data_IF_530844328803
#
_entry.id   IF_530844328803
#
_cell.length_a   1.000
_cell.length_b   1.000
_cell.length_c   1.000
_cell.angle_alpha   90.00
_cell.angle_beta   90.00
_cell.angle_gamma   90.00
#
_symmetry.space_group_name_H-M   'P 1'
#
loop_
_entity.id
_entity.type
_entity.pdbx_description
1 polymer ?
#
# COMPACT_ATOMS: atom_id res chain seq x y z
N UNK A 1 42.85 -31.85 11.57
CA UNK A 1 42.26 -30.41 10.95
C UNK A 1 42.56 -30.03 10.07
N UNK A 2 41.25 -29.98 9.04
CA UNK A 2 41.10 -29.03 7.90
C UNK A 2 39.74 -28.51 7.84
N UNK A 3 39.51 -27.77 8.86
CA UNK A 3 37.89 -26.57 8.40
C UNK A 3 38.32 -25.65 7.27
N UNK A 4 37.35 -26.01 6.23
CA UNK A 4 37.26 -25.54 4.94
C UNK A 4 36.20 -25.16 3.86
N UNK A 5 35.28 -26.09 4.04
CA UNK A 5 33.86 -25.99 2.90
C UNK A 5 33.02 -25.10 2.91
N UNK A 6 32.94 -24.56 4.22
CA UNK A 6 31.63 -24.13 4.76
C UNK A 6 31.30 -22.27 4.44
N UNK A 7 32.24 -21.77 3.54
CA UNK A 7 31.78 -20.84 3.22
C UNK A 7 31.44 -19.71 2.48
N UNK A 8 31.14 -20.81 1.09
CA UNK A 8 30.71 -20.39 -0.42
C UNK A 8 29.33 -20.59 -0.41
N UNK A 9 28.25 -21.38 0.20
CA UNK A 9 27.10 -21.16 0.08
C UNK A 9 26.39 -20.09 0.93
N UNK A 10 27.13 -19.56 1.99
CA UNK A 10 26.33 -17.79 2.63
C UNK A 10 25.91 -17.19 1.49
N UNK A 11 27.24 -16.41 0.58
CA UNK A 11 26.88 -15.57 -0.48
C UNK A 11 25.47 -15.96 -1.08
N UNK A 12 25.40 -17.20 -1.79
CA UNK A 12 24.70 -17.10 -2.68
C UNK A 12 22.99 -17.25 -2.27
N UNK A 13 22.64 -16.91 -0.95
CA UNK A 13 21.36 -16.96 0.03
C UNK A 13 21.26 -15.46 0.14
N UNK A 14 21.92 -14.85 0.02
CA UNK A 14 21.50 -13.30 0.41
C UNK A 14 21.40 -12.31 -1.52
N UNK A 15 21.77 -13.24 -1.89
CA UNK A 15 21.48 -12.55 -3.55
C UNK A 15 20.05 -12.68 -4.29
N UNK A 16 19.19 -13.30 -3.56
CA UNK A 16 17.77 -13.79 -3.76
C UNK A 16 17.16 -12.99 -2.92
N UNK A 17 17.12 -12.26 -1.75
CA UNK A 17 16.49 -11.36 -1.09
C UNK A 17 16.39 -10.32 -2.08
N UNK A 18 15.09 -10.34 -2.65
CA UNK A 18 14.10 -9.71 -3.58
C UNK A 18 14.58 -8.28 -3.93
N UNK A 19 14.85 -8.26 -4.94
CA UNK A 19 14.21 -6.81 -6.07
C UNK A 19 13.33 -6.73 -5.94
N UNK A 20 12.53 -5.60 -4.80
CA UNK A 20 11.49 -5.19 -4.51
C UNK A 20 11.75 -4.19 -5.10
N UNK A 21 11.07 -3.50 -6.06
CA UNK A 21 11.36 -1.46 -6.48
C UNK A 21 10.95 -0.57 -5.50
N UNK A 22 11.24 0.41 -4.81
CA UNK A 22 10.98 1.26 -3.74
C UNK A 22 9.24 1.55 -4.30
N UNK A 23 8.78 1.86 -5.30
CA UNK A 23 7.70 1.35 -5.05
C UNK A 23 6.74 0.49 -4.75
N UNK A 24 7.53 -0.80 -4.96
CA UNK A 24 6.57 -1.93 -4.57
C UNK A 24 6.36 -2.33 -3.54
N UNK A 25 7.72 -1.59 -2.23
CA UNK A 25 7.68 -2.03 -0.91
C UNK A 25 6.91 -0.94 -0.41
N UNK A 26 6.65 0.67 -0.50
CA UNK A 26 5.89 1.00 -0.44
C UNK A 26 4.37 0.83 -0.47
N UNK A 27 3.67 0.34 -1.28
CA UNK A 27 2.74 -0.33 -1.74
C UNK A 27 2.59 -1.19 -1.12
N UNK A 28 3.21 -2.28 -0.64
CA UNK A 28 3.20 -3.36 0.28
C UNK A 28 2.84 -3.25 2.02
N UNK A 29 3.71 -1.72 2.63
CA UNK A 29 3.45 -1.38 3.43
C UNK A 29 2.50 -0.63 3.56
N UNK A 30 1.71 0.34 2.72
CA UNK A 30 0.79 1.15 2.46
C UNK A 30 -0.98 0.08 3.00
N UNK A 31 -0.90 -0.96 2.22
CA UNK A 31 -1.79 -2.37 2.61
C UNK A 31 -1.81 -3.08 3.72
N UNK A 32 -0.86 -3.30 3.72
CA UNK A 32 -0.38 -4.07 5.48
C UNK A 32 -1.22 -2.57 6.66
N UNK A 33 -1.07 -1.46 6.29
CA UNK A 33 -1.08 -0.08 7.31
C UNK A 33 -3.07 -0.16 7.43
N UNK A 34 -3.46 0.02 6.05
CA UNK A 34 -4.51 0.00 5.87
C UNK A 34 -5.22 -1.27 6.27
N UNK A 35 -5.03 -2.58 6.52
CA UNK A 35 -5.40 -3.79 7.01
C UNK A 35 -6.06 -3.67 8.13
N UNK A 36 -4.07 -3.38 9.06
CA UNK A 36 -4.18 -3.18 10.32
C UNK A 36 -4.92 -1.72 10.71
N UNK A 37 -5.44 -0.91 10.40
CA UNK A 37 -6.44 0.12 10.37
C UNK A 37 -7.69 -0.39 10.91
N UNK A 38 -8.21 -1.21 9.84
CA UNK A 38 -9.09 -1.70 9.63
C UNK A 38 -9.44 -2.69 11.29
N UNK A 39 -8.49 -3.24 11.07
CA UNK A 39 -8.53 -4.05 12.82
C UNK A 39 -8.60 -3.63 13.70
N UNK A 40 -8.14 -2.09 13.98
CA UNK A 40 -8.26 -1.50 14.97
C UNK A 40 -9.86 -1.05 14.86
N UNK A 41 -10.46 -0.46 14.01
CA UNK A 41 -11.67 0.20 13.61
C UNK A 41 -12.36 -0.77 14.13
N UNK A 42 -12.18 -2.09 13.93
CA UNK A 42 -12.85 -3.11 14.48
C UNK A 42 -13.27 -3.44 15.90
N UNK A 43 -11.79 -3.00 16.56
CA UNK A 43 -11.88 -3.15 17.94
C UNK A 43 -11.95 -1.59 18.63
N UNK A 44 -12.62 -0.65 18.25
CA UNK A 44 -12.83 -0.02 19.00
C UNK A 44 -11.47 1.16 19.29
N UNK A 45 -10.22 1.10 18.84
CA UNK A 45 -9.22 1.49 19.18
C UNK A 45 -8.73 2.57 18.30
N UNK A 46 -10.10 3.57 17.52
CA UNK A 46 -10.00 4.78 16.93
C UNK A 46 -8.85 4.90 16.52
N UNK A 47 -8.00 6.21 17.50
CA UNK A 47 -6.80 6.61 16.84
C UNK A 47 -5.95 5.66 16.54
N UNK A 48 -5.35 4.50 16.99
CA UNK A 48 -4.33 4.10 16.53
C UNK A 48 -4.83 3.64 14.87
N UNK A 49 -6.30 3.67 14.62
CA UNK A 49 -6.80 3.28 13.64
C UNK A 49 -6.55 4.23 12.48
N UNK A 50 -6.93 5.59 13.24
CA UNK A 50 -6.66 6.95 12.55
C UNK A 50 -5.03 7.31 12.44
N UNK A 51 -4.25 6.96 12.91
CA UNK A 51 -2.79 6.81 12.69
C UNK A 51 -2.28 6.02 11.31
N UNK A 52 -2.79 4.55 11.50
CA UNK A 52 -2.53 3.52 10.50
C UNK A 52 -2.95 4.14 9.39
N UNK A 53 -4.18 4.71 9.18
CA UNK A 53 -4.64 5.00 7.90
C UNK A 53 -3.75 6.48 7.17
N UNK A 54 -3.58 7.27 7.95
CA UNK A 54 -2.70 8.35 7.72
C UNK A 54 -1.29 7.93 6.88
N UNK A 55 -0.63 6.90 8.17
CA UNK A 55 0.72 6.59 7.24
C UNK A 55 0.71 5.45 6.44
N UNK A 56 -0.45 5.07 6.09
CA UNK A 56 -0.54 4.16 4.70
C UNK A 56 -0.81 5.33 3.34
N UNK A 57 -1.23 6.22 3.63
CA UNK A 57 -1.71 7.66 2.77
C UNK A 57 -0.33 7.63 2.58
N UNK A 58 0.20 8.18 3.73
CA UNK A 58 2.33 8.73 3.47
C UNK A 58 2.89 7.44 2.26
N UNK A 59 2.53 6.36 2.92
CA UNK A 59 3.25 5.34 2.09
C UNK A 59 2.97 5.30 0.70
N UNK A 60 1.58 5.31 0.33
CA UNK A 60 0.88 5.61 -1.07
C UNK A 60 1.75 6.65 -1.93
N UNK A 61 1.98 7.46 -1.33
CA UNK A 61 2.29 8.99 -1.94
C UNK A 61 4.02 8.67 -1.74
N UNK A 62 4.94 7.85 -1.10
CA UNK A 62 5.85 7.59 -1.49
C UNK A 62 6.63 6.69 -2.70
N UNK A 63 5.62 5.38 -2.40
CA UNK A 63 5.23 5.14 -3.69
C UNK A 63 5.70 5.05 -4.72
N UNK A 64 4.51 6.42 -5.30
CA UNK A 64 3.98 7.13 -6.37
C UNK A 64 4.96 7.95 -6.92
N UNK A 65 5.12 8.72 -5.65
CA UNK A 65 7.06 9.73 -5.75
C UNK A 65 8.12 8.82 -6.44
N UNK A 66 8.10 7.49 -6.06
CA UNK A 66 9.35 7.11 -7.04
C UNK A 66 9.29 6.43 -8.16
N UNK A 67 8.18 6.33 -8.67
CA UNK A 67 7.77 6.10 -9.78
C UNK A 67 6.49 6.97 -10.41
N UNK A 68 6.21 7.66 -10.74
CA UNK A 68 4.94 8.46 -11.10
C UNK A 68 4.17 8.18 -12.56
N UNK A 69 5.16 8.12 -13.48
CA UNK A 69 4.53 7.58 -14.39
C UNK A 69 4.96 5.84 -14.21
N UNK A 70 4.09 5.27 -15.08
CA UNK A 70 3.64 4.24 -15.39
C UNK A 70 3.27 3.53 -16.80
N UNK A 71 3.72 2.39 -17.20
CA UNK A 71 3.11 1.85 -18.17
C UNK A 71 1.06 1.74 -17.86
N UNK A 72 0.37 2.28 -18.59
CA UNK A 72 -0.82 1.59 -18.47
C UNK A 72 -1.88 0.53 -19.25
N UNK A 73 -2.70 -0.04 -18.97
CA UNK A 73 -3.13 -1.38 -19.45
C UNK A 73 -3.08 -1.15 -21.06
N UNK A 74 -3.02 0.08 -21.66
CA UNK A 74 -2.96 0.43 -23.37
C UNK A 74 -1.21 0.28 -23.47
N UNK A 75 -0.24 0.20 -22.60
CA UNK A 75 1.06 0.18 -23.04
C UNK A 75 1.37 1.78 -23.21
N UNK A 76 0.59 3.04 -22.91
CA UNK A 76 1.06 4.20 -22.98
C UNK A 76 1.90 4.74 -21.70
N UNK A 77 2.35 6.10 -21.44
CA UNK A 77 2.53 6.21 -20.51
C UNK A 77 1.39 6.86 -19.59
N UNK A 78 1.26 6.63 -18.33
CA UNK A 78 0.21 6.77 -17.39
C UNK A 78 0.68 7.72 -15.99
N UNK A 79 0.51 8.99 -16.36
CA UNK A 79 0.83 10.23 -14.83
C UNK A 79 -0.17 9.36 -13.94
N UNK A 80 0.76 9.08 -12.50
CA UNK A 80 -0.13 8.33 -11.29
C UNK A 80 -0.57 9.48 -10.77
N UNK A 81 -0.24 11.12 -10.81
CA UNK A 81 0.00 11.83 -9.76
C UNK A 81 -1.55 12.34 -9.75
N UNK A 82 -2.56 12.66 -10.82
CA UNK A 82 -3.93 12.69 -10.78
C UNK A 82 -4.92 12.04 -10.04
N UNK A 83 -4.35 10.52 -10.20
CA UNK A 83 -4.98 9.54 -9.88
C UNK A 83 -4.81 9.11 -8.22
N UNK A 84 -3.99 9.47 -7.99
CA UNK A 84 -3.15 9.68 -6.61
C UNK A 84 -4.19 10.95 -5.62
N UNK A 85 -4.07 12.15 -6.18
CA UNK A 85 -4.69 13.68 -5.82
C UNK A 85 -5.84 12.61 -5.63
N UNK A 86 -6.75 12.60 -6.34
CA UNK A 86 -7.95 11.96 -6.52
C UNK A 86 -8.11 11.00 -5.46
N UNK A 87 -7.08 10.13 -4.96
CA UNK A 87 -7.72 9.07 -4.11
C UNK A 87 -6.70 10.09 -2.46
N UNK A 88 -6.21 10.49 -2.72
CA UNK A 88 -5.78 11.35 -1.35
C UNK A 88 -7.01 12.51 -0.50
N UNK A 89 -7.54 13.07 -1.84
CA UNK A 89 -8.49 14.24 -1.53
C UNK A 89 -9.96 13.83 -1.45
N UNK A 90 -10.26 12.46 -1.78
CA UNK A 90 -11.60 11.66 -2.21
C UNK A 90 -12.02 10.34 -1.11
N UNK A 91 -11.73 9.42 -1.18
CA UNK A 91 -12.16 8.54 -0.27
C UNK A 91 -11.20 7.73 1.00
N UNK A 92 -9.78 8.64 0.90
CA UNK A 92 -8.80 8.29 2.14
C UNK A 92 -9.04 9.48 2.50
N UNK A 93 -9.26 10.91 2.24
CA UNK A 93 -9.53 11.53 3.31
C UNK A 93 -10.34 11.49 4.14
N UNK A 94 -11.63 11.23 3.52
CA UNK A 94 -13.06 10.91 4.53
C UNK A 94 -12.89 9.64 5.17
N UNK A 95 -12.14 8.52 5.13
CA UNK A 95 -12.17 7.77 5.81
C UNK A 95 -10.91 8.21 7.31
N UNK A 96 -9.95 9.11 6.85
CA UNK A 96 -8.95 9.41 8.03
C UNK A 96 -10.17 10.25 8.70
N UNK A 97 -10.87 11.17 8.15
CA UNK A 97 -11.99 12.20 8.68
C UNK A 97 -12.79 11.34 10.08
N UNK A 98 -13.57 10.10 9.01
CA UNK A 98 -14.26 9.02 9.73
C UNK A 98 -14.01 8.67 11.17
N UNK A 99 -12.59 7.77 10.90
CA UNK A 99 -12.17 7.58 12.03
C UNK A 99 -11.62 8.18 12.65
N UNK A 100 -11.16 9.29 12.58
CA UNK A 100 -10.90 10.33 13.48
C UNK A 100 -11.83 11.04 14.32
N UNK A 101 -13.27 10.69 13.79
CA UNK A 101 -14.72 11.28 14.40
C UNK A 101 -15.48 9.73 15.02
N UNK A 102 -14.45 8.99 14.74
CA UNK A 102 -15.22 7.16 15.32
C UNK A 102 -17.02 7.09 15.29
N UNK A 103 -16.58 7.25 14.00
CA UNK A 103 -18.01 6.98 13.22
C UNK A 103 -17.90 5.67 12.36
N UNK A 104 -18.28 4.65 12.54
CA UNK A 104 -18.13 3.28 12.50
C UNK A 104 -18.79 3.01 11.12
N UNK A 105 -20.09 3.33 11.02
CA UNK A 105 -20.40 3.60 9.41
C UNK A 105 -19.91 4.52 8.36
N UNK A 106 -19.65 5.42 8.64
CA UNK A 106 -18.72 6.50 8.11
C UNK A 106 -17.25 5.66 7.33
N UNK A 107 -16.69 4.90 8.38
CA UNK A 107 -15.43 4.53 8.35
C UNK A 107 -15.61 3.59 7.68
N UNK A 108 -16.41 2.53 7.77
CA UNK A 108 -16.34 1.25 7.27
C UNK A 108 -16.97 1.48 5.88
N UNK A 109 -18.01 2.12 5.25
CA UNK A 109 -17.89 3.04 4.01
C UNK A 109 -16.85 3.54 3.14
N UNK A 110 -15.74 4.42 3.96
CA UNK A 110 -14.62 5.07 3.36
C UNK A 110 -13.54 4.26 2.96
N UNK A 111 -13.72 3.17 3.71
CA UNK A 111 -12.92 1.43 3.69
C UNK A 111 -13.00 1.16 2.78
N UNK A 112 -14.31 0.72 1.68
CA UNK A 112 -14.54 0.42 1.05
C UNK A 112 -14.38 0.88 -0.08
N UNK A 113 -14.47 2.28 -0.21
CA UNK A 113 -14.39 3.30 -1.53
C UNK A 113 -12.56 3.49 -1.12
N UNK A 114 -12.13 3.77 -0.30
CA UNK A 114 -10.47 3.82 -0.76
C UNK A 114 -9.87 2.60 -1.11
N UNK A 115 -10.49 0.77 -0.76
CA UNK A 115 -10.23 -0.15 -1.52
C UNK A 115 -10.77 -0.12 -2.99
N UNK A 116 -11.67 0.07 -2.84
CA UNK A 116 -12.44 0.02 -4.73
C UNK A 116 -11.18 1.14 -5.56
N UNK A 117 -10.98 2.64 -4.75
CA UNK A 117 -10.17 3.30 -6.09
C UNK A 117 -8.63 2.64 -5.67
N UNK A 118 -8.26 2.28 -5.39
CA UNK A 118 -7.21 1.10 -4.79
C UNK A 118 -6.95 0.22 -6.23
N UNK A 119 -7.99 -0.35 -6.43
CA UNK A 119 -8.45 -1.44 -7.45
C UNK A 119 -8.61 -0.50 -8.87
N UNK A 120 -9.27 0.62 -9.31
CA UNK A 120 -9.08 0.89 -10.22
C UNK A 120 -8.10 1.79 -10.61
N UNK A 121 -7.21 2.30 -9.77
CA UNK A 121 -5.57 2.99 -10.06
C UNK A 121 -4.99 1.28 -10.00
N UNK A 122 -5.23 0.29 -9.74
CA UNK A 122 -4.55 -1.02 -10.35
C UNK A 122 -5.06 -1.71 -11.91
N UNK A 123 -6.14 -1.55 -11.98
CA UNK A 123 -6.52 -1.98 -13.28
C UNK A 123 -5.99 -0.83 -14.20
N UNK A 124 -5.76 0.66 -14.03
CA UNK A 124 -5.46 1.54 -14.56
C UNK A 124 -4.39 1.31 -15.49
N UNK A 125 -2.91 0.10 -14.43
CA UNK A 125 -1.63 0.14 -15.14
C UNK A 125 -1.48 -1.16 -15.42
N UNK A 126 -2.70 -1.75 -15.83
CA UNK A 126 -2.89 -3.01 -16.34
C UNK A 126 -2.55 -4.16 -15.37
N UNK A 127 -3.23 -4.04 -13.72
CA UNK A 127 -2.52 -5.23 -13.12
C UNK A 127 -3.86 -5.63 -12.03
N UNK A 128 -5.13 -6.18 -12.61
CA UNK A 128 -6.34 -5.79 -12.08
C UNK A 128 -6.41 -6.56 -10.49
N UNK A 129 -5.59 -7.60 -10.28
CA UNK A 129 -5.23 -7.97 -8.57
C UNK A 129 -4.13 -6.74 -7.86
N UNK A 130 -4.80 -6.28 -6.54
CA UNK A 130 -3.61 -5.92 -5.91
C UNK A 130 -3.17 -7.55 -4.92
N UNK A 131 -2.07 -7.72 -5.13
CA UNK A 131 -1.35 -8.60 -4.39
C UNK A 131 -1.46 -8.72 -2.98
N UNK A 132 -2.24 -9.63 -2.30
CA UNK A 132 -2.42 -9.95 -1.22
C UNK A 132 -1.19 -10.77 -0.58
N UNK A 133 -0.48 -10.90 -1.17
CA UNK A 133 1.05 -11.84 -0.23
C UNK A 133 1.69 -10.61 1.00
N UNK A 134 1.46 -11.45 1.75
CA UNK A 134 2.28 -11.76 3.02
C UNK A 134 1.71 -11.00 4.33
N UNK A 135 0.41 -11.23 4.68
CA UNK A 135 0.29 -11.74 6.23
C UNK A 135 1.20 -12.72 6.58
#
# INVERSE_FOLDING_TARGET
MKITHTLTALVALIALSGCTTPTRQHMRIANVKLAESEQKMAAGEWTQATALAEEAGAEVKLGIEARPIRKGAGGGDLDMTPLFAAWLNGPHHELVSALGANQAERATAAFAATRQQCANCHIAVGRPTIPVSGL
#
